data_IF_477696650661
#
_entry.id   IF_477696650661
#
_cell.length_a   1.000
_cell.length_b   1.000
_cell.length_c   1.000
_cell.angle_alpha   90.00
_cell.angle_beta   90.00
_cell.angle_gamma   90.00
#
_symmetry.space_group_name_H-M   'P 1'
#
loop_
_entity.id
_entity.type
_entity.pdbx_description
1 polymer ?
#
# COMPACT_ATOMS: atom_id res chain seq x y z
N UNK A 1 -30.54 40.03 -51.26
CA UNK A 1 -30.20 41.26 -50.12
C UNK A 1 -28.22 40.98 -49.79
N UNK A 2 -27.10 41.52 -50.23
CA UNK A 2 -27.04 42.83 -50.78
C UNK A 2 -25.61 43.12 -51.32
N UNK A 3 -25.75 43.79 -52.29
CA UNK A 3 -24.76 45.15 -52.30
C UNK A 3 -23.22 45.25 -52.00
N UNK A 4 -22.36 45.81 -52.01
CA UNK A 4 -21.80 46.68 -52.88
C UNK A 4 -20.30 46.73 -52.99
N UNK A 5 -19.59 46.90 -54.21
CA UNK A 5 -19.53 48.32 -54.49
C UNK A 5 -18.21 49.28 -54.98
N UNK A 6 -17.28 49.37 -55.40
CA UNK A 6 -16.48 50.39 -55.28
C UNK A 6 -14.78 50.59 -54.88
N UNK A 7 -13.96 50.86 -55.22
CA UNK A 7 -13.36 52.07 -56.17
C UNK A 7 -13.27 52.96 -55.51
N UNK A 8 -12.03 53.57 -56.23
CA UNK A 8 -11.43 55.04 -56.38
C UNK A 8 -10.69 55.44 -54.94
N UNK A 9 -9.53 56.03 -54.90
CA UNK A 9 -8.71 57.10 -54.54
C UNK A 9 -8.76 57.96 -53.74
N UNK A 10 -7.84 58.51 -53.10
CA UNK A 10 -7.33 59.91 -53.29
C UNK A 10 -6.74 60.70 -51.46
N UNK A 11 -5.55 61.21 -52.01
CA UNK A 11 -5.35 62.26 -51.18
C UNK A 11 -5.21 62.58 -49.43
N UNK A 12 -3.82 62.29 -49.47
CA UNK A 12 -3.57 62.61 -47.90
C UNK A 12 -2.16 63.25 -47.52
N UNK A 13 -1.52 64.29 -48.04
CA UNK A 13 -0.46 64.52 -47.13
C UNK A 13 -0.46 65.38 -45.93
N UNK A 14 0.37 64.55 -45.48
CA UNK A 14 0.55 65.38 -44.19
C UNK A 14 1.94 65.34 -43.86
N UNK A 15 2.98 66.17 -43.73
CA UNK A 15 3.58 65.99 -42.87
C UNK A 15 3.49 66.35 -41.84
N UNK A 16 3.64 65.31 -40.64
CA UNK A 16 4.08 65.60 -39.28
C UNK A 16 5.18 65.32 -38.98
N UNK A 17 6.31 66.08 -38.62
CA UNK A 17 7.43 66.19 -37.76
C UNK A 17 6.99 66.05 -36.25
N UNK A 18 7.32 64.83 -36.14
CA UNK A 18 7.26 64.21 -34.84
C UNK A 18 8.60 63.00 -34.40
N UNK A 19 9.31 63.74 -33.56
CA UNK A 19 9.97 62.86 -32.92
C UNK A 19 9.29 61.86 -32.06
N UNK A 20 9.19 60.66 -32.87
CA UNK A 20 8.77 59.80 -31.82
C UNK A 20 9.61 58.61 -31.80
N UNK A 21 10.63 58.18 -30.50
CA UNK A 21 11.32 57.20 -30.10
C UNK A 21 11.02 56.05 -30.41
N UNK A 22 11.39 55.38 -31.65
CA UNK A 22 11.08 53.93 -32.43
C UNK A 22 11.66 52.99 -31.00
N UNK A 23 10.97 52.44 -30.37
CA UNK A 23 11.09 51.52 -29.17
C UNK A 23 10.95 50.11 -30.84
N UNK A 24 12.20 49.91 -31.06
CA UNK A 24 12.66 48.10 -31.65
C UNK A 24 12.23 47.41 -31.05
N UNK A 25 10.54 46.83 -31.12
CA UNK A 25 10.25 45.55 -30.55
C UNK A 25 10.91 44.40 -31.72
N UNK A 26 12.01 44.16 -31.03
CA UNK A 26 12.76 42.74 -32.27
C UNK A 26 12.07 41.79 -31.39
N UNK A 27 11.14 41.19 -32.27
CA UNK A 27 10.78 39.76 -32.08
C UNK A 27 11.23 38.64 -31.31
N UNK A 28 11.71 38.35 -29.84
CA UNK A 28 12.46 37.64 -29.30
C UNK A 28 12.04 36.33 -29.64
N UNK A 29 12.78 35.56 -30.76
CA UNK A 29 12.40 34.17 -31.50
C UNK A 29 12.56 33.17 -29.59
N UNK A 30 11.91 32.79 -29.03
CA UNK A 30 12.05 31.40 -28.32
C UNK A 30 12.38 31.01 -28.69
N UNK A 31 13.82 30.21 -28.50
CA UNK A 31 14.38 29.27 -28.82
C UNK A 31 13.84 27.86 -28.16
N UNK A 32 13.15 26.96 -28.96
CA UNK A 32 12.38 26.41 -28.48
C UNK A 32 13.69 24.63 -28.62
N UNK A 33 14.32 25.04 -27.14
CA UNK A 33 15.46 23.67 -27.71
C UNK A 33 13.84 22.08 -27.84
N UNK A 34 13.98 22.01 -28.87
CA UNK A 34 14.14 20.59 -28.62
C UNK A 34 15.03 19.52 -29.01
N UNK A 35 14.33 18.34 -27.77
CA UNK A 35 15.20 17.60 -27.48
C UNK A 35 15.31 16.24 -28.43
N UNK A 36 16.07 16.56 -29.25
CA UNK A 36 16.36 15.45 -30.12
C UNK A 36 17.26 14.11 -29.52
N UNK A 37 16.43 12.79 -29.85
CA UNK A 37 16.75 11.82 -29.03
C UNK A 37 17.08 10.81 -29.96
N UNK A 38 18.51 10.06 -30.42
CA UNK A 38 18.91 9.61 -31.18
C UNK A 38 17.92 8.24 -31.49
N UNK A 39 17.39 7.91 -33.28
CA UNK A 39 16.41 6.60 -32.98
C UNK A 39 16.91 5.25 -32.26
N UNK A 40 18.26 5.36 -31.95
CA UNK A 40 19.32 4.25 -31.73
C UNK A 40 19.32 4.23 -30.21
N UNK A 41 18.69 4.80 -29.74
CA UNK A 41 18.39 4.98 -28.19
C UNK A 41 17.89 3.95 -27.87
N UNK A 42 17.90 3.21 -26.26
CA UNK A 42 17.15 2.11 -25.86
C UNK A 42 15.60 2.96 -25.15
N UNK A 43 14.88 2.38 -24.96
CA UNK A 43 13.92 2.81 -23.75
C UNK A 43 14.45 2.67 -22.89
N UNK A 44 14.14 4.15 -22.26
CA UNK A 44 14.54 4.07 -20.74
C UNK A 44 13.64 2.90 -19.36
N UNK A 45 14.29 2.20 -18.71
CA UNK A 45 13.90 1.40 -17.80
C UNK A 45 14.62 2.12 -16.57
N UNK A 46 13.95 1.12 -15.21
CA UNK A 46 13.44 0.90 -13.93
C UNK A 46 13.99 0.12 -13.62
N UNK A 47 15.60 -0.11 -12.90
CA UNK A 47 16.46 -1.43 -11.91
C UNK A 47 15.98 -1.12 -10.44
N UNK A 48 14.84 -2.05 -9.97
CA UNK A 48 14.85 -2.15 -8.45
C UNK A 48 16.24 -2.38 -7.90
N UNK A 49 16.22 -1.28 -6.72
CA UNK A 49 17.41 -2.09 -5.34
C UNK A 49 17.10 -2.00 -4.33
N UNK A 50 15.89 -1.83 -4.25
CA UNK A 50 15.45 -2.04 -2.19
C UNK A 50 13.27 -2.48 -3.07
N UNK A 51 13.05 -3.36 -2.49
CA UNK A 51 13.43 -4.83 -2.28
C UNK A 51 14.44 -5.19 -3.54
N UNK A 52 15.16 -5.98 -3.30
CA UNK A 52 15.62 -7.08 -4.51
C UNK A 52 14.61 -7.47 -5.34
N UNK A 53 14.47 -7.46 -6.29
CA UNK A 53 13.22 -8.27 -7.46
C UNK A 53 13.38 -9.70 -7.47
N UNK A 54 14.29 -10.23 -6.88
CA UNK A 54 14.64 -12.31 -7.04
C UNK A 54 14.31 -12.41 -6.32
N UNK A 55 13.84 -11.94 -4.56
CA UNK A 55 13.24 -12.14 -3.39
C UNK A 55 11.84 -11.11 -3.58
N UNK A 56 10.47 -12.32 -2.76
CA UNK A 56 9.62 -11.52 -2.64
C UNK A 56 9.73 -10.87 -1.23
N UNK A 57 9.45 -9.92 -0.79
CA UNK A 57 9.49 -9.44 0.62
C UNK A 57 8.17 -8.73 0.82
N UNK A 58 7.74 -9.30 2.17
CA UNK A 58 6.89 -9.57 3.01
C UNK A 58 6.82 -8.15 4.11
N UNK A 59 5.55 -7.39 3.29
CA UNK A 59 5.56 -6.14 4.22
C UNK A 59 3.95 -6.33 5.72
N UNK A 60 4.44 -5.93 6.51
CA UNK A 60 3.88 -6.17 7.21
C UNK A 60 2.50 -4.12 7.75
N UNK A 61 1.51 -4.39 7.81
CA UNK A 61 0.82 -3.38 7.51
C UNK A 61 0.23 -3.21 9.11
N UNK A 62 1.24 -2.06 9.71
CA UNK A 62 0.97 -1.97 11.22
C UNK A 62 1.49 -0.33 11.45
N UNK A 63 0.93 0.25 12.58
CA UNK A 63 1.64 1.61 12.58
C UNK A 63 2.90 1.40 12.44
N UNK A 64 3.50 2.80 11.87
CA UNK A 64 5.15 2.93 12.23
C UNK A 64 6.19 1.96 11.11
N UNK A 65 5.50 0.80 10.33
CA UNK A 65 6.10 0.06 9.48
C UNK A 65 6.28 0.64 7.94
N UNK A 66 7.04 1.65 7.87
CA UNK A 66 6.55 2.12 6.74
C UNK A 66 7.59 1.51 5.66
N UNK A 67 7.24 0.90 4.16
CA UNK A 67 8.02 0.15 3.11
C UNK A 67 8.39 1.14 2.43
N UNK A 68 10.05 1.42 1.98
CA UNK A 68 10.76 2.03 1.26
C UNK A 68 10.93 1.18 -0.33
N UNK A 69 10.79 1.42 -1.31
CA UNK A 69 10.40 1.02 -2.52
C UNK A 69 12.05 2.20 -3.49
N UNK A 70 12.90 1.13 -4.21
CA UNK A 70 14.37 2.30 -4.31
C UNK A 70 14.26 1.47 -5.84
N UNK A 71 14.96 2.41 -6.77
CA UNK A 71 15.27 1.89 -7.80
C UNK A 71 16.31 3.21 -8.81
N UNK A 72 17.01 2.56 -9.57
CA UNK A 72 17.73 3.04 -11.09
C UNK A 72 17.49 3.34 -11.75
N UNK A 73 17.24 4.72 -12.55
CA UNK A 73 16.75 4.33 -13.88
C UNK A 73 18.12 4.88 -14.72
N UNK A 74 17.54 3.98 -15.70
CA UNK A 74 18.80 3.72 -17.17
C UNK A 74 18.02 4.21 -18.28
N UNK A 75 18.75 4.69 -19.34
CA UNK A 75 18.51 4.78 -20.28
C UNK A 75 17.25 6.45 -20.52
N UNK A 76 17.36 7.06 -20.06
CA UNK A 76 16.53 7.71 -19.91
C UNK A 76 16.73 9.14 -20.26
N UNK A 77 16.64 10.08 -21.45
CA UNK A 77 17.14 11.19 -22.10
C UNK A 77 15.87 12.40 -21.93
N UNK A 78 14.64 11.56 -21.67
CA UNK A 78 13.13 12.33 -22.08
C UNK A 78 13.22 12.66 -20.44
N UNK A 79 13.80 13.12 -19.60
CA UNK A 79 13.49 13.40 -18.05
C UNK A 79 11.85 13.53 -17.59
N UNK A 80 11.15 12.32 -17.03
CA UNK A 80 10.07 13.11 -16.63
C UNK A 80 9.34 13.81 -15.55
N UNK A 81 7.96 14.35 -16.12
CA UNK A 81 7.71 15.40 -14.76
C UNK A 81 7.23 15.03 -13.70
N UNK A 82 6.70 13.92 -13.82
CA UNK A 82 6.32 13.18 -12.80
C UNK A 82 6.32 11.79 -12.57
N UNK A 83 6.55 10.75 -11.75
CA UNK A 83 6.34 9.20 -11.67
C UNK A 83 4.78 9.04 -11.09
N UNK A 84 4.26 8.22 -11.48
CA UNK A 84 3.14 7.54 -10.88
C UNK A 84 3.46 6.36 -10.57
N UNK A 85 2.92 5.76 -9.60
CA UNK A 85 3.62 4.71 -8.32
C UNK A 85 2.39 4.02 -8.25
N UNK A 86 1.90 2.85 -8.63
CA UNK A 86 0.72 2.02 -7.95
C UNK A 86 1.52 0.57 -8.03
N UNK A 87 0.26 0.11 -6.61
CA UNK A 87 0.55 -1.04 -6.15
C UNK A 87 -0.56 -2.16 -6.87
N UNK A 88 -0.99 -2.95 -7.88
CA UNK A 88 -1.68 -3.70 -7.85
C UNK A 88 -1.38 -4.85 -7.42
N UNK A 89 -2.90 -5.27 -6.37
CA UNK A 89 -2.51 -6.25 -5.85
C UNK A 89 -3.62 -7.74 -6.16
N UNK A 90 -3.29 -8.91 -5.90
CA UNK A 90 -4.38 -10.13 -6.36
C UNK A 90 -5.48 -9.77 -5.72
N UNK A 91 -6.45 -9.85 -6.74
CA UNK A 91 -7.59 -9.31 -6.32
C UNK A 91 -8.29 -7.98 -6.93
N UNK A 92 -7.69 -7.59 -8.08
CA UNK A 92 -7.74 -6.48 -8.94
C UNK A 92 -7.61 -4.78 -8.46
N UNK A 93 -7.92 -4.60 -7.53
CA UNK A 93 -6.98 -3.38 -7.35
C UNK A 93 -6.21 -2.66 -6.78
N UNK A 94 -5.82 -1.34 -7.51
CA UNK A 94 -4.59 -0.62 -7.20
C UNK A 94 -4.83 -0.10 -6.51
N UNK A 95 -4.06 0.54 -5.73
CA UNK A 95 -3.27 1.21 -4.79
C UNK A 95 -2.35 2.18 -4.86
N UNK A 96 -3.03 4.02 -4.74
CA UNK A 96 -1.48 4.65 -4.76
C UNK A 96 -0.44 4.56 -3.92
N UNK A 97 0.99 4.36 -4.28
CA UNK A 97 2.26 4.09 -3.67
C UNK A 97 2.77 5.60 -3.31
N UNK A 98 2.33 6.12 -2.28
CA UNK A 98 3.92 7.16 -1.67
C UNK A 98 3.12 7.59 -0.69
N UNK A 99 3.20 9.02 -0.26
CA UNK A 99 2.71 9.75 0.82
C UNK A 99 1.16 10.74 0.32
N UNK A 100 1.07 10.87 -0.93
CA UNK A 100 -0.18 11.36 -0.87
C UNK A 100 -0.84 10.21 -2.27
N UNK A 101 -1.01 10.51 -3.25
CA UNK A 101 -1.61 9.93 -4.93
C UNK A 101 -1.22 9.07 -5.45
N UNK A 102 0.38 8.60 -4.42
CA UNK A 102 1.04 7.70 -5.75
C UNK A 102 1.70 8.39 -6.82
N UNK A 103 1.74 10.10 -6.90
CA UNK A 103 2.48 11.01 -7.83
C UNK A 103 3.82 11.17 -7.13
N UNK A 104 4.90 11.45 -7.48
CA UNK A 104 6.28 11.84 -7.01
C UNK A 104 7.32 12.63 -8.51
N UNK A 105 8.49 13.04 -7.48
CA UNK A 105 8.46 13.45 -8.83
C UNK A 105 9.44 12.83 -9.72
N UNK A 106 9.83 13.47 -11.09
CA UNK A 106 9.97 12.55 -12.08
C UNK A 106 11.42 11.98 -12.09
N UNK A 107 12.46 12.64 -11.28
CA UNK A 107 13.33 12.54 -10.74
C UNK A 107 14.10 11.64 -9.83
N UNK A 108 12.85 11.28 -9.11
CA UNK A 108 12.52 10.33 -7.66
C UNK A 108 13.17 8.69 -8.38
N UNK A 109 14.15 8.31 -6.80
CA UNK A 109 14.59 6.89 -7.13
C UNK A 109 14.38 6.49 -6.09
N UNK A 110 13.51 6.56 -5.15
CA UNK A 110 12.99 5.77 -4.26
C UNK A 110 11.66 6.74 -3.70
N UNK A 111 10.38 5.62 -2.97
CA UNK A 111 9.65 6.36 -2.27
C UNK A 111 9.42 5.70 -1.25
N UNK A 112 8.56 6.69 -0.45
CA UNK A 112 8.50 5.62 1.42
C UNK A 112 6.59 6.06 1.49
N UNK A 113 5.74 4.41 1.33
CA UNK A 113 4.79 4.16 1.64
C UNK A 113 4.74 3.70 2.93
N UNK A 114 3.51 4.28 3.12
CA UNK A 114 2.89 3.83 4.47
C UNK A 114 1.94 3.04 4.56
N UNK A 115 1.45 2.10 4.11
CA UNK A 115 0.20 1.37 4.21
C UNK A 115 -0.92 1.40 5.27
N UNK A 116 -0.52 1.81 7.06
CA UNK A 116 -0.67 1.78 7.65
C UNK A 116 -2.14 2.73 7.92
N UNK A 117 -1.28 3.85 7.48
CA UNK A 117 -1.87 5.13 7.59
C UNK A 117 -2.92 5.51 5.85
N UNK A 118 -2.49 5.00 5.17
CA UNK A 118 -3.40 4.47 4.09
C UNK A 118 -4.60 3.80 4.41
N UNK A 119 -4.79 2.60 4.54
CA UNK A 119 -6.12 1.73 5.42
C UNK A 119 -6.85 2.30 6.07
N UNK A 120 -6.37 3.74 6.85
CA UNK A 120 -6.80 4.13 8.00
C UNK A 120 -7.75 5.50 6.94
N UNK A 121 -7.35 6.05 6.46
CA UNK A 121 -8.16 6.93 5.82
C UNK A 121 -8.86 6.42 4.58
N UNK A 122 -8.76 5.17 4.38
CA UNK A 122 -9.42 4.60 2.91
C UNK A 122 -9.93 3.39 3.38
N UNK A 123 -11.47 3.58 4.50
CA UNK A 123 -11.85 2.34 4.71
C UNK A 123 -12.59 1.49 4.10
N UNK A 124 -12.80 2.25 2.85
CA UNK A 124 -13.62 1.55 1.57
C UNK A 124 -12.85 0.66 1.03
N UNK A 125 -11.58 0.59 1.16
CA UNK A 125 -10.41 -0.13 -0.18
C UNK A 125 -9.47 -0.41 0.46
N UNK A 126 -9.87 -1.41 1.93
CA UNK A 126 -8.67 -1.86 2.75
C UNK A 126 -7.81 -2.53 1.91
N UNK A 127 -6.51 -2.95 2.36
CA UNK A 127 -5.16 -3.31 2.02
C UNK A 127 -6.00 -4.71 1.62
N UNK A 128 -5.40 -5.63 0.65
CA UNK A 128 -5.77 -7.01 0.65
C UNK A 128 -4.58 -7.51 1.21
N UNK A 129 -4.51 -8.85 2.17
CA UNK A 129 -3.68 -9.75 2.57
C UNK A 129 -2.96 -10.35 1.50
N UNK A 130 -2.17 -10.13 0.34
CA UNK A 130 -2.21 -10.48 -0.71
C UNK A 130 -0.69 -10.16 -1.40
N UNK A 131 -0.54 -10.76 -2.67
CA UNK A 131 0.87 -10.46 -3.35
C UNK A 131 0.63 -9.63 -4.35
N UNK A 132 1.30 -8.26 -4.33
CA UNK A 132 1.22 -7.29 -5.03
C UNK A 132 2.60 -6.74 -5.89
N UNK A 133 1.89 -6.60 -7.72
CA UNK A 133 3.15 -5.90 -8.12
C UNK A 133 3.36 -4.35 -8.20
N UNK A 134 4.39 -3.95 -7.68
CA UNK A 134 4.61 -2.42 -7.93
C UNK A 134 4.71 -2.23 -9.30
N UNK A 135 3.87 -1.29 -9.66
CA UNK A 135 3.89 -0.15 -11.08
C UNK A 135 4.06 0.86 -10.96
N UNK A 136 5.28 1.31 -12.05
CA UNK A 136 5.74 2.51 -12.03
C UNK A 136 5.74 2.72 -13.42
N UNK A 137 4.70 4.33 -13.84
CA UNK A 137 5.30 4.74 -15.26
C UNK A 137 5.48 6.60 -14.87
N UNK A 138 5.45 7.05 -16.08
CA UNK A 138 6.25 8.37 -16.59
C UNK A 138 4.48 9.11 -16.60
N UNK A 139 4.42 10.50 -16.98
CA UNK A 139 3.22 11.26 -16.96
C UNK A 139 2.30 10.58 -18.23
N UNK A 140 2.67 9.76 -19.14
CA UNK A 140 1.79 8.64 -20.30
C UNK A 140 1.26 8.11 -19.65
N UNK A 141 1.71 7.38 -18.35
CA UNK A 141 0.45 6.21 -17.84
C UNK A 141 1.08 4.94 -18.06
N UNK A 142 0.39 3.94 -17.58
CA UNK A 142 0.84 2.87 -17.41
C UNK A 142 0.41 2.00 -18.92
N UNK A 143 -0.22 2.23 -19.60
CA UNK A 143 -0.34 1.95 -21.22
C UNK A 143 0.54 2.48 -22.03
N UNK A 144 1.57 3.55 -21.32
CA UNK A 144 2.38 4.09 -22.52
C UNK A 144 3.40 3.33 -23.65
N UNK A 145 3.52 3.06 -24.61
CA UNK A 145 4.36 2.91 -25.53
C UNK A 145 5.34 2.84 -25.42
N UNK A 146 6.42 1.82 -25.78
CA UNK A 146 7.29 1.98 -25.55
C UNK A 146 8.01 2.92 -26.75
N UNK A 147 9.36 4.11 -26.25
CA UNK A 147 9.76 4.91 -27.04
C UNK A 147 11.14 5.06 -26.63
N UNK A 148 12.14 5.20 -27.40
CA UNK A 148 13.51 5.60 -27.60
C UNK A 148 13.77 7.00 -26.52
N UNK A 149 14.67 6.55 -25.07
CA UNK A 149 15.13 7.74 -24.62
C UNK A 149 13.70 7.98 -23.35
N UNK A 150 12.42 7.70 -23.44
CA UNK A 150 11.48 7.72 -22.72
C UNK A 150 11.61 6.70 -21.67
N UNK A 151 10.78 6.61 -20.62
CA UNK A 151 10.82 5.67 -19.35
C UNK A 151 9.86 4.73 -19.80
N UNK A 152 9.99 3.41 -20.04
CA UNK A 152 9.12 2.24 -20.08
C UNK A 152 7.88 2.40 -18.81
N UNK A 153 6.70 2.10 -18.63
CA UNK A 153 5.87 1.37 -17.58
C UNK A 153 6.81 0.35 -17.37
N UNK A 154 6.92 0.25 -15.44
CA UNK A 154 7.96 -1.07 -15.04
C UNK A 154 6.73 -1.70 -14.38
N UNK A 155 6.71 -2.97 -14.00
CA UNK A 155 5.72 -3.84 -13.64
C UNK A 155 6.43 -5.07 -12.54
N UNK A 156 8.00 -4.82 -12.71
CA UNK A 156 8.33 -6.06 -12.56
C UNK A 156 8.69 -6.52 -11.08
N UNK A 157 8.23 -5.74 -9.73
CA UNK A 157 8.82 -5.89 -8.78
C UNK A 157 7.42 -6.33 -8.05
N UNK A 158 7.82 -7.63 -7.02
CA UNK A 158 6.89 -8.10 -6.69
C UNK A 158 7.14 -8.48 -4.72
N UNK A 159 5.67 -7.60 -4.16
CA UNK A 159 6.11 -8.13 -2.81
C UNK A 159 4.92 -8.37 -2.03
N UNK A 160 4.39 -8.79 -0.60
CA UNK A 160 3.36 -9.22 -0.38
C UNK A 160 3.11 -8.00 1.05
N UNK A 161 2.06 -8.05 1.06
CA UNK A 161 1.36 -7.61 2.27
C UNK A 161 0.17 -8.43 3.47
N UNK A 162 0.68 -8.48 4.76
CA UNK A 162 0.12 -9.25 6.00
C UNK A 162 -0.61 -7.79 6.51
N UNK A 163 -1.71 -8.09 7.37
CA UNK A 163 -2.22 -7.30 8.54
C UNK A 163 -2.05 -8.35 9.52
N UNK A 164 -1.43 -7.97 10.68
CA UNK A 164 -1.30 -8.66 12.14
C UNK A 164 -2.85 -9.09 12.75
N UNK A 165 -2.57 -10.05 13.10
CA UNK A 165 -4.24 -10.62 13.96
C UNK A 165 -3.84 -9.96 15.34
N UNK A 166 -4.89 -9.38 16.00
CA UNK A 166 -4.84 -8.92 17.15
C UNK A 166 -4.46 -9.63 18.13
N UNK A 167 -4.07 -9.68 19.49
CA UNK A 167 -3.13 -10.67 20.23
C UNK A 167 -4.52 -10.92 21.00
N UNK A 168 -4.85 -12.22 20.87
CA UNK A 168 -5.92 -12.59 22.35
C UNK A 168 -5.17 -12.93 23.71
N UNK A 169 -5.43 -12.15 24.31
CA UNK A 169 -4.73 -13.03 25.84
C UNK A 169 -4.81 -14.27 25.91
N UNK A 170 -4.15 -14.80 26.26
CA UNK A 170 -4.71 -16.45 26.87
C UNK A 170 -5.92 -16.58 27.97
N UNK A 171 -5.75 -14.90 28.85
CA UNK A 171 -6.67 -15.01 29.83
C UNK A 171 -8.37 -14.82 29.33
N UNK A 172 -8.73 -14.52 28.24
CA UNK A 172 -9.64 -14.35 27.10
C UNK A 172 -10.72 -15.85 27.01
N UNK A 173 -9.63 -16.65 27.08
CA UNK A 173 -10.43 -18.04 26.29
C UNK A 173 -9.42 -19.27 26.08
N UNK A 174 -8.83 -19.58 26.97
CA UNK A 174 -8.21 -20.82 27.53
C UNK A 174 -8.89 -20.80 28.70
N UNK A 175 -9.89 -21.31 28.93
CA UNK A 175 -10.73 -21.94 29.56
C UNK A 175 -10.68 -23.42 30.12
N UNK A 176 -9.50 -23.87 30.68
CA UNK A 176 -9.05 -25.53 30.58
C UNK A 176 -10.70 -25.99 31.17
N UNK A 177 -11.37 -26.86 30.75
CA UNK A 177 -12.38 -27.64 30.59
C UNK A 177 -11.94 -28.76 31.86
N UNK A 178 -10.48 -29.38 31.61
CA UNK A 178 -10.23 -30.60 32.86
C UNK A 178 -9.18 -30.03 33.89
N UNK A 179 -8.72 -28.74 33.67
CA UNK A 179 -7.99 -28.06 34.80
C UNK A 179 -8.32 -28.39 35.80
N UNK A 180 -9.95 -28.22 36.18
CA UNK A 180 -10.44 -27.74 37.52
C UNK A 180 -10.77 -28.85 37.68
N UNK A 181 -10.43 -30.30 37.30
CA UNK A 181 -11.25 -31.63 38.18
C UNK A 181 -10.48 -31.96 39.50
N UNK A 182 -9.37 -30.60 39.85
CA UNK A 182 -9.30 -30.70 41.29
C UNK A 182 -10.83 -30.62 42.45
N UNK A 183 -11.77 -29.56 41.73
CA UNK A 183 -12.78 -29.80 42.84
C UNK A 183 -14.17 -30.56 42.98
N UNK A 184 -14.04 -31.34 41.55
CA UNK A 184 -15.31 -32.32 41.35
C UNK A 184 -15.03 -33.79 41.97
N UNK A 185 -14.43 -33.91 43.05
CA UNK A 185 -14.25 -35.29 43.72
C UNK A 185 -15.96 -35.25 44.94
N UNK A 186 -16.19 -34.19 44.64
CA UNK A 186 -17.61 -34.44 45.50
C UNK A 186 -18.71 -34.97 44.91
N UNK A 187 -18.94 -35.36 43.68
CA UNK A 187 -19.70 -36.24 42.75
C UNK A 187 -19.27 -37.30 41.86
N UNK A 188 -18.29 -38.00 42.08
CA UNK A 188 -17.89 -38.86 41.64
C UNK A 188 -18.48 -40.29 42.17
N UNK A 189 -19.04 -41.48 41.60
CA UNK A 189 -20.21 -42.35 42.26
C UNK A 189 -19.24 -42.87 43.29
N UNK A 190 -17.53 -43.29 43.12
CA UNK A 190 -16.96 -43.83 43.60
C UNK A 190 -16.62 -43.02 45.34
N UNK A 191 -17.07 -42.00 45.45
CA UNK A 191 -16.72 -41.28 46.64
C UNK A 191 -18.33 -41.54 47.15
N UNK A 192 -19.47 -42.14 46.92
CA UNK A 192 -20.68 -42.34 47.60
C UNK A 192 -20.35 -43.93 47.76
N UNK A 193 -19.59 -44.03 47.36
CA UNK A 193 -19.85 -45.77 47.70
C UNK A 193 -18.51 -45.97 48.59
N UNK A 194 -17.59 -45.38 48.98
CA UNK A 194 -16.82 -45.32 50.01
C UNK A 194 -17.00 -44.73 51.31
N UNK A 195 -18.05 -43.56 51.35
CA UNK A 195 -19.01 -43.55 52.39
C UNK A 195 -19.73 -44.20 53.02
N UNK A 196 -20.60 -44.68 52.05
CA UNK A 196 -21.30 -46.30 52.39
C UNK A 196 -20.67 -47.11 52.88
N UNK A 197 -19.64 -47.89 53.16
CA UNK A 197 -18.98 -48.91 53.18
C UNK A 197 -18.30 -48.28 54.17
N UNK A 198 -17.75 -46.95 54.64
CA UNK A 198 -17.28 -46.84 55.89
C UNK A 198 -18.28 -46.56 57.07
N UNK A 199 -19.95 -46.44 56.75
CA UNK A 199 -20.62 -46.46 57.60
C UNK A 199 -21.10 -47.67 57.93
N UNK A 200 -21.02 -48.66 57.13
CA UNK A 200 -21.14 -50.27 57.25
C UNK A 200 -20.51 -51.05 58.22
N UNK A 201 -19.05 -50.70 58.04
CA UNK A 201 -18.12 -50.69 58.95
C UNK A 201 -18.07 -50.39 60.32
N UNK A 202 -18.88 -49.05 61.00
CA UNK A 202 -18.37 -48.54 61.76
C UNK A 202 -19.64 -49.03 62.65
N UNK A 203 -21.16 -49.11 62.08
CA UNK A 203 -22.08 -49.73 62.51
C UNK A 203 -22.18 -51.23 63.11
N UNK A 204 -21.22 -51.68 62.21
CA UNK A 204 -20.78 -53.23 62.35
C UNK A 204 -20.04 -53.11 63.83
N UNK A 205 -18.82 -52.48 63.82
CA UNK A 205 -18.01 -52.47 64.53
C UNK A 205 -18.69 -51.78 65.89
N UNK A 206 -19.58 -51.00 66.50
CA UNK A 206 -20.63 -50.39 67.60
C UNK A 206 -21.46 -51.51 67.94
N UNK A 207 -22.13 -52.37 66.87
CA UNK A 207 -22.44 -53.19 67.41
C UNK A 207 -22.30 -54.78 68.40
N UNK A 208 -20.96 -54.97 67.91
CA UNK A 208 -19.92 -55.80 68.73
C UNK A 208 -19.63 -55.37 69.48
N UNK A 209 -19.20 -54.07 70.40
CA UNK A 209 -19.05 -53.42 71.55
C UNK A 209 -19.85 -53.34 72.39
N UNK A 210 -21.41 -53.29 71.59
CA UNK A 210 -22.37 -53.08 72.52
C UNK A 210 -22.85 -54.92 72.58
N UNK A 211 -22.58 -55.55 72.00
CA UNK A 211 -23.16 -56.96 72.57
C UNK A 211 -21.87 -57.36 73.83
N UNK A 212 -20.87 -57.08 73.70
CA UNK A 212 -19.78 -57.60 74.86
C UNK A 212 -19.87 -56.81 76.35
N UNK A 213 -20.66 -55.71 76.42
CA UNK A 213 -20.86 -55.11 77.88
C UNK A 213 -22.05 -55.06 77.99
N UNK A 214 -22.58 -56.78 77.83
CA UNK A 214 -23.98 -57.30 78.13
C UNK A 214 -24.00 -58.23 78.81
N UNK A 215 -22.58 -58.93 79.58
CA UNK A 215 -22.88 -60.01 80.04
C UNK A 215 -21.27 -59.57 81.45
#
# INVERSE_FOLDING_TARGET
MADNGNGNNNGGNNNNNGNGNANTNTPTSSTTTRLIIPASAPAGEIVFTKPLPTVTSYYKVAQGNLITFGWNMSYILATPTHLTVSAACSGGNTYPVGPTDGIIAGTATQVVWDPYSYQMNNPNTPLPQAVCNLMICDERGFGAVRRAGYLAPNNALQFALYTPQAYTPLASGWKCTICNGAMSTATHPAAISLLVTILICLLSGFHLLRTTNNR
#
